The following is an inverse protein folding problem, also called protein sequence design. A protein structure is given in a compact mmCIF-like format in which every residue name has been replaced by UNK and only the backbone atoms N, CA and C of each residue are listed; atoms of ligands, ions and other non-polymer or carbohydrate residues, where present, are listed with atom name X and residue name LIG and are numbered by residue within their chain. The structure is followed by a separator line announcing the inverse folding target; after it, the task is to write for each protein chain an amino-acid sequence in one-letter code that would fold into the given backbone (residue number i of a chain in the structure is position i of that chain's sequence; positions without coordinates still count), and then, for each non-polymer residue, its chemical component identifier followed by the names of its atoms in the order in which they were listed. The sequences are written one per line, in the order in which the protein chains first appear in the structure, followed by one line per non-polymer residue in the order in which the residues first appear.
data_IF_670208841840
#
_entry.id   IF_670208841840
#
_cell.length_a   1.000
_cell.length_b   1.000
_cell.length_c   1.000
_cell.angle_alpha   90.00
_cell.angle_beta   90.00
_cell.angle_gamma   90.00
#
_symmetry.space_group_name_H-M   'P 1'
#
loop_
_entity.id
_entity.type
_entity.pdbx_description
1 polymer ?
#
# COMPACT_ATOMS: atom_id res chain seq x y z
N UNK A 1 -28.87 22.90 24.32
CA UNK A 1 -28.73 22.02 23.69
C UNK A 1 -26.62 22.04 23.93
N UNK A 2 -26.70 20.72 24.43
CA UNK A 2 -25.15 19.82 24.87
C UNK A 2 -24.67 19.74 23.56
N UNK A 3 -23.15 20.46 23.16
CA UNK A 3 -22.60 19.92 22.30
C UNK A 3 -22.60 18.41 21.75
N UNK A 4 -23.24 18.26 20.69
CA UNK A 4 -22.91 16.74 20.37
C UNK A 4 -21.87 16.59 19.13
N UNK A 5 -20.94 17.75 18.78
CA UNK A 5 -20.06 17.67 17.50
C UNK A 5 -18.61 17.44 18.14
N UNK A 6 -18.77 17.36 19.56
CA UNK A 6 -17.06 17.32 20.37
C UNK A 6 -16.76 15.91 20.28
N UNK A 7 -17.90 14.48 19.85
CA UNK A 7 -17.50 13.20 19.82
C UNK A 7 -16.93 12.54 18.46
N UNK A 8 -16.60 13.66 17.22
CA UNK A 8 -16.62 13.35 16.25
C UNK A 8 -15.26 13.17 15.93
N UNK A 9 -14.12 13.60 16.79
CA UNK A 9 -12.50 13.62 16.86
C UNK A 9 -12.31 12.48 17.93
N UNK A 10 -12.68 11.48 17.28
CA UNK A 10 -12.16 9.99 17.31
C UNK A 10 -10.59 10.58 17.25
N UNK A 11 -9.35 10.53 18.58
CA UNK A 11 -7.79 10.34 18.06
C UNK A 11 -7.93 9.29 17.34
N UNK A 12 -7.19 9.53 15.49
CA UNK A 12 -6.98 8.68 14.78
C UNK A 12 -5.56 8.07 15.91
N UNK A 13 -6.50 6.22 16.08
CA UNK A 13 -5.25 5.75 16.25
C UNK A 13 -4.36 5.75 15.66
N UNK A 14 -2.70 6.10 15.80
CA UNK A 14 -1.96 5.61 14.57
C UNK A 14 -1.40 4.09 14.53
N UNK A 15 -1.83 4.51 13.06
CA UNK A 15 -1.56 2.52 12.45
C UNK A 15 -0.61 1.99 12.64
N UNK A 16 -0.66 0.74 13.42
CA UNK A 16 0.62 -0.05 14.07
C UNK A 16 1.16 -1.13 12.93
N UNK A 17 1.66 -0.78 11.96
CA UNK A 17 2.81 -1.64 10.81
C UNK A 17 3.61 -2.05 11.17
N UNK A 18 3.62 -3.77 10.78
CA UNK A 18 4.42 -4.45 11.24
C UNK A 18 5.86 -4.09 10.73
N UNK A 19 7.18 -4.15 11.66
CA UNK A 19 8.79 -3.99 10.91
C UNK A 19 8.80 -5.22 10.57
N UNK A 20 9.98 -5.59 10.03
CA UNK A 20 10.38 -6.95 9.37
C UNK A 20 11.03 -7.57 10.87
N UNK A 21 11.24 -7.41 11.65
CA UNK A 21 11.80 -7.53 13.25
C UNK A 21 10.58 -8.22 13.78
N UNK A 22 9.00 -7.75 13.50
CA UNK A 22 8.10 -8.49 14.01
C UNK A 22 6.96 -9.18 12.80
N UNK A 23 7.54 -9.49 12.12
CA UNK A 23 6.74 -9.95 10.83
C UNK A 23 7.57 -11.31 10.80
N UNK A 24 6.68 -12.42 10.59
CA UNK A 24 7.11 -13.94 9.97
C UNK A 24 7.08 -14.05 8.55
N UNK A 25 8.04 -14.25 7.85
CA UNK A 25 7.87 -14.18 6.64
C UNK A 25 8.56 -15.51 6.19
N UNK A 26 7.57 -16.02 5.63
CA UNK A 26 7.62 -17.22 4.77
C UNK A 26 8.78 -16.78 4.01
N UNK A 27 9.99 -18.09 3.81
CA UNK A 27 10.47 -17.87 2.97
C UNK A 27 11.23 -19.57 2.59
N UNK A 28 10.35 -20.75 2.93
CA UNK A 28 10.54 -21.61 2.45
C UNK A 28 10.61 -22.18 1.16
N UNK A 29 10.66 -21.18 0.34
CA UNK A 29 11.24 -21.36 -1.73
C UNK A 29 11.93 -20.59 -1.97
N UNK A 30 12.39 -20.04 -1.00
CA UNK A 30 14.01 -19.14 -0.91
C UNK A 30 15.01 -20.10 -0.69
N UNK A 31 15.90 -20.67 -1.57
CA UNK A 31 17.05 -21.55 -1.41
C UNK A 31 17.80 -20.07 -0.35
N UNK A 32 18.87 -21.02 0.33
CA UNK A 32 19.67 -20.56 1.78
C UNK A 32 20.56 -19.68 1.25
N UNK A 33 21.16 -19.89 0.07
CA UNK A 33 22.04 -18.87 -0.32
C UNK A 33 21.60 -17.19 -0.93
N UNK A 34 20.27 -17.08 -0.87
CA UNK A 34 19.34 -15.90 -1.39
C UNK A 34 18.72 -15.26 0.00
N UNK A 35 18.81 -16.29 1.05
CA UNK A 35 18.00 -15.60 2.22
C UNK A 35 18.73 -14.58 3.01
N UNK A 36 19.73 -14.14 2.80
CA UNK A 36 20.28 -13.11 3.42
C UNK A 36 19.29 -11.36 2.77
N UNK A 37 18.97 -12.00 1.77
CA UNK A 37 18.08 -10.51 0.89
C UNK A 37 16.90 -10.43 1.63
N UNK A 38 16.36 -11.35 2.07
CA UNK A 38 14.82 -11.56 2.60
C UNK A 38 14.68 -10.13 3.68
N UNK A 39 15.58 -9.53 4.38
CA UNK A 39 15.32 -8.49 5.66
C UNK A 39 15.21 -6.99 4.53
N UNK A 40 16.31 -7.17 3.78
CA UNK A 40 16.00 -5.71 3.12
C UNK A 40 15.42 -5.16 2.08
N UNK A 41 14.90 -6.36 1.17
CA UNK A 41 13.69 -6.62 -0.03
C UNK A 41 12.63 -6.25 0.50
N UNK A 42 12.09 -6.87 2.16
CA UNK A 42 10.82 -6.75 2.41
C UNK A 42 10.40 -5.53 3.31
N UNK A 43 11.74 -4.85 3.67
CA UNK A 43 11.87 -3.68 4.66
C UNK A 43 11.79 -2.30 3.34
N UNK A 44 12.18 -2.70 2.52
CA UNK A 44 12.00 -1.58 1.03
C UNK A 44 10.40 -1.71 0.92
N UNK A 45 9.87 -2.87 0.29
CA UNK A 45 8.42 -2.63 -0.16
C UNK A 45 7.36 -1.97 1.31
N UNK A 46 7.78 -2.45 2.28
CA UNK A 46 6.81 -2.17 3.12
C UNK A 46 6.86 -1.01 3.59
N UNK A 47 8.07 -0.37 3.43
CA UNK A 47 8.38 1.23 3.69
C UNK A 47 7.72 1.95 2.72
N UNK A 48 8.06 1.56 1.34
CA UNK A 48 6.91 2.15 0.62
C UNK A 48 5.68 2.04 0.23
N UNK A 49 5.12 0.67 0.81
CA UNK A 49 3.78 0.77 0.97
C UNK A 49 2.82 1.91 1.95
N UNK A 50 3.74 1.07 2.99
CA UNK A 50 3.16 2.12 4.48
C UNK A 50 3.03 3.44 3.98
N UNK A 51 4.49 4.43 3.16
CA UNK A 51 4.22 5.60 2.85
C UNK A 51 3.28 6.15 1.92
N UNK A 52 2.68 5.15 0.80
CA UNK A 52 1.68 5.12 -0.03
C UNK A 52 0.11 5.22 0.62
N UNK A 53 0.36 4.34 2.03
CA UNK A 53 -1.13 3.85 2.72
C UNK A 53 -1.76 5.05 3.95
N UNK A 54 -0.61 5.69 4.59
CA UNK A 54 -0.40 7.28 5.50
C UNK A 54 -0.91 8.41 4.19
N UNK A 55 -0.17 8.50 3.14
CA UNK A 55 -0.48 9.39 1.92
C UNK A 55 -2.34 9.37 2.30
N UNK A 56 -2.78 8.17 1.63
CA UNK A 56 -3.92 8.02 1.23
C UNK A 56 -5.33 7.99 2.11
N UNK A 57 -4.78 7.61 3.65
CA UNK A 57 -5.37 8.15 4.84
C UNK A 57 -5.59 9.35 4.98
N UNK A 58 -4.27 10.32 4.96
CA UNK A 58 -3.97 11.67 4.92
C UNK A 58 -5.04 12.42 3.97
N UNK A 59 -5.29 11.86 2.77
CA UNK A 59 -5.44 12.68 1.62
C UNK A 59 -7.46 12.47 1.95
N UNK A 60 -7.59 11.07 2.25
CA UNK A 60 -9.20 10.52 2.46
C UNK A 60 -9.42 11.42 3.63
N UNK A 61 -8.95 11.58 5.04
CA UNK A 61 -9.57 12.47 6.10
C UNK A 61 -9.31 13.86 5.91
N UNK A 62 -9.03 14.28 5.18
CA UNK A 62 -8.89 15.72 4.45
C UNK A 62 -10.48 15.57 3.31
N UNK A 63 -10.48 14.33 2.41
CA UNK A 63 -11.82 14.80 1.55
C UNK A 63 -12.71 14.75 2.54
N UNK A 64 -13.13 13.81 4.01
CA UNK A 64 -14.65 13.91 4.66
C UNK A 64 -14.66 15.37 5.05
N UNK A 65 -13.56 16.11 5.71
CA UNK A 65 -13.89 17.07 6.11
C UNK A 65 -14.09 18.17 4.91
N UNK A 66 -13.82 17.85 3.71
CA UNK A 66 -14.42 19.02 2.66
C UNK A 66 -15.98 18.39 1.98
N UNK A 67 -16.04 16.75 2.16
CA UNK A 67 -17.42 16.87 1.93
C UNK A 67 -18.42 17.49 3.13
N UNK A 68 -18.15 17.26 4.44
CA UNK A 68 -19.12 17.79 5.09
C UNK A 68 -19.03 19.02 5.31
N UNK A 69 -18.27 20.22 4.43
CA UNK A 69 -18.22 21.74 4.21
C UNK A 69 -18.94 21.82 2.69
N UNK A 70 -19.53 21.06 2.30
CA UNK A 70 -20.02 20.97 1.04
C UNK A 70 -21.54 21.55 1.23
N UNK A 71 -22.22 22.63 0.13
CA UNK A 71 -23.55 23.24 0.58
C UNK A 71 -24.60 22.36 0.07
N UNK A 72 -24.30 21.31 -0.63
CA UNK A 72 -25.41 20.27 -1.27
C UNK A 72 -24.42 18.81 -1.21
N UNK A 73 -25.13 17.57 -1.38
CA UNK A 73 -24.90 16.19 -1.77
C UNK A 73 -24.35 16.52 -3.20
N UNK A 74 -25.04 17.12 -3.93
CA UNK A 74 -24.97 17.36 -5.10
C UNK A 74 -24.65 17.83 -5.70
N UNK A 75 -23.10 18.64 -4.92
CA UNK A 75 -22.09 19.30 -5.44
C UNK A 75 -20.86 18.87 -5.08
N UNK A 76 -20.32 19.31 -5.85
CA UNK A 76 -18.54 18.93 -5.93
C UNK A 76 -17.70 20.00 -5.18
N UNK A 77 -17.33 19.88 -3.89
CA UNK A 77 -16.42 21.54 -3.44
C UNK A 77 -15.45 21.96 -4.33
N UNK A 78 -15.20 22.84 -4.44
CA UNK A 78 -14.46 23.98 -5.22
C UNK A 78 -12.98 23.33 -4.76
N UNK A 79 -12.36 23.05 -3.67
CA UNK A 79 -11.00 22.67 -3.68
C UNK A 79 -11.18 21.32 -3.68
N UNK A 80 -12.18 20.65 -3.99
CA UNK A 80 -11.70 19.11 -3.71
C UNK A 80 -10.63 18.32 -5.57
N UNK A 81 -10.56 19.08 -6.56
CA UNK A 81 -9.57 19.41 -7.78
C UNK A 81 -8.36 19.30 -7.33
N UNK A 82 -8.04 20.05 -6.31
CA UNK A 82 -6.75 20.56 -6.10
C UNK A 82 -6.20 19.02 -5.14
N UNK A 83 -7.15 18.63 -4.55
CA UNK A 83 -6.70 17.54 -3.14
C UNK A 83 -5.98 16.86 -3.86
N UNK A 84 -7.30 16.11 -5.25
CA UNK A 84 -6.71 15.03 -6.58
C UNK A 84 -5.43 15.34 -6.59
N UNK A 85 -4.90 16.65 -7.60
CA UNK A 85 -3.91 16.93 -7.77
C UNK A 85 -2.93 16.46 -6.95
N UNK A 86 -3.10 17.23 -5.69
CA UNK A 86 -1.74 16.80 -4.65
C UNK A 86 -2.07 15.60 -4.16
N UNK A 87 -2.94 14.72 -4.10
CA UNK A 87 -2.52 13.30 -4.05
C UNK A 87 -1.73 12.60 -5.23
N UNK A 88 -2.32 12.95 -6.32
CA UNK A 88 -1.49 12.42 -7.59
C UNK A 88 0.11 12.66 -7.51
N UNK A 89 0.44 13.77 -7.33
CA UNK A 89 1.60 14.52 -7.49
C UNK A 89 2.37 13.65 -6.12
N UNK A 90 1.48 13.37 -5.06
CA UNK A 90 2.92 13.24 -3.78
C UNK A 90 2.77 11.13 -4.10
N UNK A 91 1.93 10.68 -4.31
CA UNK A 91 1.94 9.52 -5.14
C UNK A 91 3.37 9.30 -5.97
N UNK A 92 2.90 9.86 -6.88
CA UNK A 92 4.36 9.93 -7.55
C UNK A 92 5.77 10.33 -6.92
N UNK A 93 5.90 11.34 -6.36
CA UNK A 93 6.75 11.27 -5.31
C UNK A 93 7.67 10.14 -4.38
N UNK A 94 6.75 9.58 -4.18
CA UNK A 94 6.61 8.60 -3.38
C UNK A 94 6.97 7.04 -4.67
N UNK A 95 6.57 6.68 -5.48
CA UNK A 95 6.59 5.78 -6.85
C UNK A 95 7.69 6.23 -7.89
N UNK A 96 7.89 6.52 -8.22
CA UNK A 96 9.15 7.23 -8.95
C UNK A 96 10.15 6.83 -9.32
N UNK A 97 10.85 7.25 -7.20
CA UNK A 97 11.99 6.71 -7.42
C UNK A 97 12.20 5.41 -7.20
N UNK A 98 10.79 4.40 -6.70
CA UNK A 98 11.33 3.29 -6.48
C UNK A 98 10.61 2.09 -7.03
N UNK A 99 10.09 3.00 -8.19
CA UNK A 99 9.28 2.09 -9.53
C UNK A 99 11.05 1.62 -10.17
N UNK A 100 10.58 0.23 -11.43
CA UNK A 100 11.85 -0.08 -12.17
C UNK A 100 11.29 0.39 -13.47
N UNK A 101 9.80 0.44 -13.59
CA UNK A 101 9.41 1.62 -14.91
C UNK A 101 9.06 2.31 -15.06
N UNK A 102 8.76 4.01 -15.52
CA UNK A 102 8.64 5.07 -15.89
C UNK A 102 7.29 5.10 -15.14
N UNK A 103 6.70 6.02 -13.78
CA UNK A 103 5.69 6.56 -13.45
C UNK A 103 4.69 7.09 -14.61
N UNK A 104 3.33 6.42 -14.41
CA UNK A 104 2.12 6.47 -15.35
C UNK A 104 1.12 6.59 -14.35
N UNK A 105 0.73 8.22 -14.49
CA UNK A 105 -0.58 8.77 -13.60
C UNK A 105 -1.74 8.07 -14.29
N UNK A 106 -2.02 6.84 -13.48
CA UNK A 106 -3.28 5.97 -13.77
C UNK A 106 -4.16 6.85 -12.94
N UNK A 107 -5.43 6.15 -13.11
CA UNK A 107 -6.63 6.61 -12.18
C UNK A 107 -6.77 6.13 -10.67
N UNK A 108 -6.22 6.86 -10.07
CA UNK A 108 -6.10 6.10 -8.44
C UNK A 108 -7.31 6.58 -7.81
N UNK A 109 -8.04 5.99 -6.52
CA UNK A 109 -8.75 6.46 -6.15
C UNK A 109 -8.29 6.44 -4.43
N UNK A 110 -8.57 7.07 -3.63
CA UNK A 110 -8.84 6.87 -1.89
C UNK A 110 -10.00 6.60 -1.14
N UNK A 111 -10.12 6.24 -0.52
CA UNK A 111 -10.66 5.85 0.33
C UNK A 111 -10.87 5.29 2.13
N UNK A 112 -11.65 4.44 2.60
CA UNK A 112 -11.34 3.82 3.75
C UNK A 112 -12.10 2.28 3.63
N UNK A 113 -11.74 1.32 3.70
CA UNK A 113 -10.20 0.79 4.54
C UNK A 113 -9.27 1.47 3.05
N UNK A 114 -7.91 2.34 3.29
CA UNK A 114 -6.63 2.69 2.18
C UNK A 114 -6.62 1.21 1.77
N UNK A 115 -6.12 1.42 0.27
CA UNK A 115 -5.50 0.49 -0.34
C UNK A 115 -4.26 -0.38 0.65
N UNK A 116 -3.69 -0.43 1.10
CA UNK A 116 -2.39 -1.07 1.68
C UNK A 116 -2.67 -1.06 3.49
N UNK A 117 -3.89 -0.73 3.58
CA UNK A 117 -4.63 -1.01 5.34
C UNK A 117 -4.34 -2.22 5.66
N UNK A 118 -4.43 -3.33 5.07
CA UNK A 118 -4.32 -4.38 5.55
C UNK A 118 -2.74 -4.84 5.44
N UNK A 119 -1.95 -4.15 5.81
CA UNK A 119 -0.51 -4.64 6.41
C UNK A 119 -0.47 -4.44 8.09
N UNK A 120 -1.75 -3.99 8.45
CA UNK A 120 -2.09 -3.73 9.70
C UNK A 120 -2.96 -5.30 10.30
N UNK A 121 -3.26 -5.83 9.19
CA UNK A 121 -4.68 -6.77 9.96
C UNK A 121 -3.40 -8.11 10.49
N UNK A 122 -3.50 -8.52 11.95
CA UNK A 122 -2.63 -9.20 12.80
C UNK A 122 -3.09 -10.72 11.69
N UNK A 123 -3.84 -10.86 10.89
CA UNK A 123 -4.12 -12.28 10.15
C UNK A 123 -2.85 -12.51 8.51
N UNK A 124 -2.33 -11.35 8.03
CA UNK A 124 -1.85 -10.97 7.08
C UNK A 124 -0.90 -11.48 7.01
N UNK A 125 -0.81 -12.23 6.36
CA UNK A 125 0.43 -13.45 5.65
C UNK A 125 1.71 -13.05 4.67
N UNK A 126 2.97 -12.70 4.77
CA UNK A 126 4.06 -12.94 4.12
C UNK A 126 4.84 -14.21 3.46
N UNK A 127 5.19 -13.93 2.71
CA UNK A 127 5.97 -14.61 1.61
C UNK A 127 7.28 -14.49 0.83
N UNK A 128 8.39 -14.93 1.00
CA UNK A 128 9.57 -13.88 0.05
C UNK A 128 10.52 -15.13 -0.22
N UNK A 129 9.98 -14.98 -1.61
CA UNK A 129 10.32 -16.17 -2.98
C UNK A 129 11.97 -15.42 -4.08
N UNK A 130 12.39 -15.72 -3.73
CA UNK A 130 14.31 -15.56 -4.62
C UNK A 130 14.59 -16.70 -5.10
N UNK A 131 15.03 -16.32 -6.34
CA UNK A 131 15.39 -17.67 -6.75
C UNK A 131 17.20 -17.24 -8.02
N UNK A 132 17.01 -15.81 -7.89
CA UNK A 132 18.19 -15.03 -8.67
C UNK A 132 18.76 -13.76 -7.49
N UNK A 133 19.86 -12.79 -7.25
CA UNK A 133 20.39 -12.21 -6.80
C UNK A 133 19.53 -11.08 -7.34
N UNK A 134 19.36 -11.24 -8.47
CA UNK A 134 18.80 -9.60 -9.19
C UNK A 134 17.29 -9.25 -9.13
N UNK A 135 16.03 -11.10 -8.66
CA UNK A 135 15.05 -10.61 -8.93
C UNK A 135 14.31 -11.62 -7.71
N UNK A 136 13.31 -10.78 -6.89
CA UNK A 136 12.24 -11.26 -5.90
C UNK A 136 11.42 -10.92 -5.90
N UNK A 137 10.54 -11.67 -5.02
CA UNK A 137 8.82 -11.75 -4.99
C UNK A 137 8.42 -11.77 -4.02
N UNK A 138 7.95 -10.53 -3.53
CA UNK A 138 6.96 -10.54 -1.75
C UNK A 138 5.54 -10.78 -2.57
N UNK A 139 5.16 -12.16 -1.58
CA UNK A 139 3.55 -12.36 -1.55
C UNK A 139 3.11 -11.73 -0.52
N UNK A 140 1.56 -11.71 -0.16
CA UNK A 140 0.87 -10.99 1.04
C UNK A 140 -0.49 -11.52 0.51
N UNK A 141 -1.03 -12.39 2.10
CA UNK A 141 -2.45 -13.21 1.87
C UNK A 141 -3.06 -11.85 2.74
N UNK A 142 -4.61 -11.75 2.35
CA UNK A 142 -4.96 -10.96 3.96
C UNK A 142 -6.64 -11.20 3.75
N UNK A 143 -7.52 -10.97 4.20
CA UNK A 143 -8.80 -11.07 4.83
C UNK A 143 -9.53 -9.37 4.48
N UNK A 144 -10.21 -8.73 3.60
CA UNK A 144 -11.13 -7.78 3.64
C UNK A 144 -12.13 -7.85 2.89
N UNK A 145 -13.11 -8.57 3.88
CA UNK A 145 -14.56 -9.32 3.37
C UNK A 145 -14.74 -10.69 2.20
N UNK A 146 -13.20 -10.36 1.79
CA UNK A 146 -13.32 -11.76 1.25
C UNK A 146 -11.46 -11.85 1.14
N UNK A 147 -10.74 -13.49 1.17
CA UNK A 147 -9.62 -13.15 0.91
C UNK A 147 -9.15 -13.01 0.06
N UNK A 148 -7.84 -12.20 -0.33
CA UNK A 148 -7.08 -11.55 -1.09
C UNK A 148 -5.49 -11.99 -1.14
N UNK A 149 -4.76 -12.11 -2.65
CA UNK A 149 -3.50 -12.04 -2.45
C UNK A 149 -3.08 -10.69 -3.10
N UNK A 150 -1.31 -10.31 -2.83
CA UNK A 150 -1.03 -9.69 -3.77
C UNK A 150 0.53 -10.10 -4.13
N UNK A 151 0.82 -9.90 -5.53
CA UNK A 151 2.18 -10.15 -5.70
C UNK A 151 3.48 -8.88 -6.24
N UNK A 152 4.02 -8.94 -5.79
CA UNK A 152 5.25 -7.53 -5.90
C UNK A 152 5.97 -8.26 -6.43
N UNK A 153 6.75 -8.10 -7.45
CA UNK A 153 7.76 -8.75 -8.15
C UNK A 153 8.80 -7.20 -7.88
N UNK A 154 9.91 -7.72 -7.43
CA UNK A 154 11.69 -6.63 -6.95
C UNK A 154 12.19 -6.93 -7.96
N UNK A 155 13.08 -6.23 -8.37
CA UNK A 155 14.17 -6.24 -9.26
C UNK A 155 15.28 -5.64 -8.44
N UNK A 156 16.68 -6.03 -8.37
CA UNK A 156 18.07 -5.13 -7.86
C UNK A 156 18.99 -4.73 -8.90
N UNK A 157 19.23 -3.43 -9.14
CA UNK A 157 19.85 -3.15 -9.93
C UNK A 157 21.56 -2.91 -9.46
N UNK A 158 21.18 -3.28 -8.63
CA UNK A 158 22.84 -2.82 -8.07
C UNK A 158 23.30 -2.25 -7.01
N UNK A 159 21.78 -0.91 -7.21
CA UNK A 159 22.25 0.43 -6.79
C UNK A 159 21.14 0.55 -5.65
N UNK A 160 20.17 -0.76 -5.46
CA UNK A 160 18.53 -1.33 -4.51
C UNK A 160 17.59 -1.74 -4.91
N UNK A 161 16.69 -2.06 -4.32
CA UNK A 161 15.78 -2.75 -4.97
C UNK A 161 14.82 -1.98 -5.90
N UNK A 162 13.84 -1.99 -6.67
CA UNK A 162 12.95 -1.46 -7.08
C UNK A 162 11.50 -2.78 -7.66
N UNK A 163 10.73 -1.61 -7.81
CA UNK A 163 9.27 -2.32 -8.18
C UNK A 163 9.13 -2.59 -9.34
N UNK A 164 9.08 -4.09 -10.33
CA UNK A 164 8.84 -3.98 -11.41
C UNK A 164 7.46 -3.93 -11.73
N UNK A 165 6.64 -4.92 -10.75
CA UNK A 165 4.85 -4.85 -11.13
C UNK A 165 4.41 -5.22 -9.76
N UNK A 166 3.23 -5.07 -10.02
CA UNK A 166 1.99 -5.25 -8.78
C UNK A 166 1.10 -6.38 -9.39
N UNK A 167 0.44 -7.36 -8.91
CA UNK A 167 -0.16 -7.80 -9.14
C UNK A 167 -1.56 -8.43 -7.78
N UNK A 168 -2.78 -9.06 -8.68
CA UNK A 168 -3.60 -9.39 -7.49
C UNK A 168 -3.95 -10.79 -7.72
N UNK A 169 -4.83 -11.67 -6.91
CA UNK A 169 -5.72 -12.60 -7.01
C UNK A 169 -6.31 -13.22 -5.85
N UNK A 170 -7.04 -14.32 -5.91
CA UNK A 170 -7.70 -14.66 -4.67
C UNK A 170 -7.12 -15.91 -4.59
N UNK A 171 -7.36 -16.21 -2.65
CA UNK A 171 -6.67 -17.88 -2.83
C UNK A 171 -7.41 -19.14 -3.67
N UNK A 172 -6.75 -19.95 -3.69
CA UNK A 172 -7.36 -20.91 -4.66
C UNK A 172 -7.23 -20.61 -5.78
N UNK A 173 -7.01 -19.89 -6.89
CA UNK A 173 -6.85 -19.38 -7.79
C UNK A 173 -5.47 -19.26 -8.51
N UNK A 174 -4.87 -20.15 -9.24
CA UNK A 174 -3.55 -19.96 -10.27
C UNK A 174 -3.12 -18.49 -10.54
N UNK A 175 -4.22 -17.78 -11.29
CA UNK A 175 -4.38 -16.83 -12.10
C UNK A 175 -3.67 -15.54 -11.44
N UNK A 176 -2.83 -14.67 -11.82
CA UNK A 176 -2.74 -13.11 -11.31
C UNK A 176 -2.81 -12.25 -11.92
N UNK A 177 -3.76 -11.12 -11.97
CA UNK A 177 -4.11 -10.00 -12.73
C UNK A 177 -2.81 -8.53 -12.29
N UNK A 178 -2.78 -8.31 -13.25
CA UNK A 178 -1.88 -6.95 -13.54
C UNK A 178 -2.44 -6.00 -12.50
N UNK A 179 -1.49 -5.16 -11.81
CA UNK A 179 -2.22 -4.65 -10.73
C UNK A 179 -1.20 -3.26 -11.33
N UNK A 180 -1.32 -1.71 -10.50
CA UNK A 180 -1.04 -0.94 -10.17
C UNK A 180 -0.79 -0.58 -8.89
N UNK A 181 0.38 -0.14 -8.65
CA UNK A 181 0.73 0.48 -7.41
C UNK A 181 0.17 2.30 -7.03
#
# INVERSE_FOLDING_TARGET
MKNLFSKLFNKTKALQYPTIENLTVDSSQTPEKFQHFKSEAVEFLLGTLQSLDELEREINERYEILQAKRGSSSQVHPDESGLWQEYAKRCEEIIAPVSAKPYQQNSRSFGKPTAYEYLTYPATTYSFIMKSDSRAVVEMEYDWGVQKKEQFILKNDGNGWKIDAKKYGFPGEETWHKDEL
#
